data_IF_722909656314
#
_entry.id   IF_722909656314
#
_cell.length_a   1.000
_cell.length_b   1.000
_cell.length_c   1.000
_cell.angle_alpha   90.00
_cell.angle_beta   90.00
_cell.angle_gamma   90.00
#
_symmetry.space_group_name_H-M   'P 1'
#
loop_
_entity.id
_entity.type
_entity.pdbx_description
1 polymer ?
#
# COMPACT_ATOMS: atom_id res chain seq x y z
N UNK A 1 18.39 -17.73 -2.25
CA UNK A 1 17.21 -17.10 -2.76
C UNK A 1 16.26 -16.53 -1.75
N UNK A 2 16.83 -14.84 -2.24
CA UNK A 2 15.84 -13.57 -1.11
C UNK A 2 14.48 -13.83 -1.23
N UNK A 3 13.64 -12.91 -0.44
CA UNK A 3 12.52 -12.43 -0.61
C UNK A 3 12.24 -11.62 0.59
N UNK A 4 11.07 -11.06 -0.13
CA UNK A 4 10.57 -9.71 0.98
C UNK A 4 8.89 -9.50 0.97
N UNK A 5 8.44 -9.71 2.16
CA UNK A 5 6.70 -9.56 2.02
C UNK A 5 6.20 -8.46 2.62
N UNK A 6 5.32 -7.76 2.00
CA UNK A 6 4.25 -6.84 1.93
C UNK A 6 3.80 -6.99 2.93
N UNK A 7 2.59 -5.49 3.50
CA UNK A 7 1.76 -5.85 4.46
C UNK A 7 0.84 -6.24 4.26
N UNK A 8 0.33 -6.27 2.85
CA UNK A 8 -0.61 -7.38 2.18
C UNK A 8 -0.71 -8.81 2.21
N UNK A 9 0.27 -9.22 2.72
CA UNK A 9 0.77 -10.44 2.22
C UNK A 9 1.36 -11.07 1.08
N UNK A 10 1.87 -10.41 -0.09
CA UNK A 10 2.27 -10.65 -1.44
C UNK A 10 3.95 -10.66 -0.86
N UNK A 11 4.32 -11.65 -1.35
CA UNK A 11 6.06 -11.68 -1.25
C UNK A 11 6.52 -11.49 -2.54
N UNK A 12 7.74 -10.86 -2.46
CA UNK A 12 8.77 -10.85 -3.94
C UNK A 12 9.81 -11.69 -3.47
N UNK A 13 9.83 -12.43 -4.50
CA UNK A 13 10.83 -13.34 -4.82
C UNK A 13 11.70 -13.61 -5.80
N UNK A 14 12.82 -14.09 -5.98
CA UNK A 14 13.75 -14.56 -6.95
C UNK A 14 14.03 -15.87 -6.98
N UNK A 15 13.73 -16.10 -8.65
CA UNK A 15 14.35 -17.38 -9.02
C UNK A 15 15.10 -17.13 -9.83
N UNK A 16 15.57 -18.29 -9.93
CA UNK A 16 16.86 -18.25 -11.05
C UNK A 16 16.45 -19.44 -12.23
N UNK A 17 16.53 -19.37 -13.45
CA UNK A 17 16.27 -20.08 -14.65
C UNK A 17 17.06 -19.51 -16.42
N UNK A 18 17.01 -20.89 -16.83
CA UNK A 18 18.06 -20.14 -17.95
C UNK A 18 18.38 -19.39 -18.55
N UNK A 19 19.83 -19.50 -16.66
CA UNK A 19 20.94 -18.67 -16.73
C UNK A 19 20.72 -17.38 -16.19
N UNK A 20 19.23 -16.74 -15.54
CA UNK A 20 18.79 -15.45 -15.92
C UNK A 20 18.26 -15.65 -14.23
N UNK A 21 18.42 -14.56 -13.14
CA UNK A 21 17.26 -13.92 -12.30
C UNK A 21 16.45 -13.57 -12.46
N UNK A 22 14.66 -13.67 -11.89
CA UNK A 22 13.62 -13.18 -12.31
C UNK A 22 13.25 -12.58 -11.07
N UNK A 23 12.65 -11.30 -10.88
CA UNK A 23 12.23 -10.93 -9.63
C UNK A 23 10.37 -11.26 -9.84
N UNK A 24 9.80 -12.26 -9.22
CA UNK A 24 8.33 -12.30 -9.01
C UNK A 24 7.60 -11.39 -8.04
N UNK A 25 6.05 -11.31 -8.06
CA UNK A 25 5.39 -11.12 -6.81
C UNK A 25 4.41 -12.50 -6.92
N UNK A 26 4.41 -12.44 -6.18
CA UNK A 26 3.50 -13.84 -5.48
C UNK A 26 2.85 -13.77 -4.86
N UNK A 27 1.25 -14.20 -4.23
CA UNK A 27 0.63 -14.45 -2.82
C UNK A 27 0.90 -15.41 -1.93
N UNK A 28 0.08 -15.78 -0.96
CA UNK A 28 0.28 -16.73 0.09
C UNK A 28 0.31 -18.20 -0.46
N UNK A 29 -0.56 -18.57 -1.68
CA UNK A 29 -0.77 -19.84 -2.06
C UNK A 29 0.40 -20.01 -3.19
N UNK A 30 1.59 -19.65 -3.65
CA UNK A 30 2.61 -19.43 -3.93
C UNK A 30 2.02 -18.91 -5.68
N UNK A 31 0.93 -18.07 -6.10
CA UNK A 31 0.51 -17.60 -7.47
C UNK A 31 0.94 -16.05 -7.31
N UNK A 32 1.84 -16.63 -9.16
CA UNK A 32 2.53 -15.51 -9.23
C UNK A 32 1.41 -13.79 -10.00
N UNK A 33 1.56 -12.83 -9.55
CA UNK A 33 0.46 -11.93 -10.28
C UNK A 33 1.37 -11.28 -11.11
N UNK A 34 0.67 -11.51 -12.07
CA UNK A 34 0.85 -10.56 -13.76
C UNK A 34 0.95 -9.37 -13.80
N UNK A 35 2.45 -9.23 -14.56
CA UNK A 35 2.96 -7.74 -14.72
C UNK A 35 4.67 -8.14 -13.73
N UNK A 36 4.61 -9.30 -13.15
CA UNK A 36 6.45 -9.40 -13.25
C UNK A 36 7.12 -10.63 -13.13
N UNK A 37 8.31 -10.41 -14.04
CA UNK A 37 9.01 -11.74 -14.37
C UNK A 37 10.30 -10.69 -15.32
N UNK A 38 10.71 -9.96 -14.81
CA UNK A 38 11.99 -9.01 -15.41
C UNK A 38 13.14 -9.71 -14.99
N UNK A 39 13.93 -10.41 -15.85
CA UNK A 39 15.27 -10.89 -15.73
C UNK A 39 16.55 -10.29 -15.72
N UNK A 40 17.43 -10.56 -14.91
CA UNK A 40 18.24 -10.26 -14.36
C UNK A 40 19.76 -11.10 -14.91
N UNK A 41 20.57 -10.32 -14.85
CA UNK A 41 22.00 -10.79 -15.14
C UNK A 41 22.66 -11.52 -13.33
N UNK A 42 22.25 -11.13 -12.74
CA UNK A 42 22.59 -11.34 -11.12
C UNK A 42 22.05 -10.96 -9.86
N UNK A 43 22.52 -12.43 -9.02
CA UNK A 43 20.73 -11.90 -8.25
C UNK A 43 20.78 -10.65 -7.09
N UNK A 44 22.30 -9.73 -6.97
CA UNK A 44 22.14 -9.14 -6.74
C UNK A 44 21.16 -7.10 -7.49
N UNK A 45 21.15 -7.52 -8.68
CA UNK A 45 20.53 -6.41 -9.17
C UNK A 45 18.49 -6.77 -9.27
N UNK A 46 18.77 -8.08 -8.87
CA UNK A 46 17.21 -8.72 -8.62
C UNK A 46 17.21 -8.43 -6.76
N UNK A 47 17.99 -8.42 -6.72
CA UNK A 47 17.60 -7.83 -5.05
C UNK A 47 17.34 -6.25 -4.94
N UNK A 48 18.17 -5.94 -5.29
CA UNK A 48 18.39 -4.32 -5.76
C UNK A 48 16.47 -4.13 -6.46
N UNK A 49 15.93 -4.69 -7.37
CA UNK A 49 14.40 -4.24 -7.91
C UNK A 49 13.90 -4.35 -6.42
N UNK A 50 13.78 -5.56 -5.56
CA UNK A 50 13.20 -5.87 -4.48
C UNK A 50 13.02 -4.61 -3.96
N UNK A 51 14.26 -4.52 -3.42
CA UNK A 51 14.17 -3.46 -2.51
C UNK A 51 13.50 -1.94 -2.82
N UNK A 52 13.98 -1.33 -4.10
CA UNK A 52 13.16 -0.55 -4.71
C UNK A 52 11.70 -0.31 -4.58
N UNK A 53 10.81 -2.21 -5.07
CA UNK A 53 9.65 -1.90 -4.92
C UNK A 53 9.22 -1.87 -4.00
N UNK A 54 9.44 -2.57 -3.08
CA UNK A 54 9.41 -2.83 -1.29
C UNK A 54 9.47 -1.08 -0.88
N UNK A 55 10.59 -0.49 -1.28
CA UNK A 55 10.08 1.07 -1.03
C UNK A 55 8.84 1.50 -1.38
N UNK A 56 8.88 1.54 -2.70
CA UNK A 56 7.47 2.38 -3.61
C UNK A 56 6.73 2.02 -2.56
N UNK A 57 6.24 0.85 -3.08
CA UNK A 57 5.00 0.14 -1.86
C UNK A 57 4.91 0.81 -0.80
N UNK A 58 5.94 1.00 0.18
CA UNK A 58 5.53 1.51 1.11
C UNK A 58 5.57 2.97 1.24
N UNK A 59 6.23 3.85 0.42
CA UNK A 59 5.86 5.33 0.36
C UNK A 59 4.59 5.73 -0.37
N UNK A 60 3.79 5.09 -1.00
CA UNK A 60 2.68 4.80 -2.23
C UNK A 60 1.89 4.59 -0.81
N UNK A 61 1.34 3.67 -0.34
CA UNK A 61 1.05 3.31 1.14
C UNK A 61 0.84 4.65 2.02
N UNK A 62 1.76 5.23 2.49
CA UNK A 62 2.21 6.32 3.97
C UNK A 62 1.73 8.02 2.83
N UNK A 63 1.54 7.74 1.28
CA UNK A 63 1.10 8.91 0.92
C UNK A 63 -0.36 8.36 0.79
N UNK A 64 -0.85 7.89 0.74
CA UNK A 64 -2.11 7.50 0.28
C UNK A 64 -2.70 7.58 1.28
N UNK A 65 -2.27 7.10 3.12
CA UNK A 65 -2.63 7.87 4.46
C UNK A 65 -3.42 9.12 4.75
N UNK A 66 -1.24 10.01 4.11
CA UNK A 66 -1.67 11.66 4.59
C UNK A 66 -3.09 12.17 3.20
N UNK A 67 -3.11 11.66 1.98
CA UNK A 67 -3.80 12.43 1.04
C UNK A 67 -5.64 11.76 1.71
N UNK A 68 -5.85 11.04 2.04
CA UNK A 68 -6.95 11.06 2.85
C UNK A 68 -7.07 11.79 4.29
N UNK A 69 -6.41 12.21 4.76
CA UNK A 69 -6.15 12.74 6.58
C UNK A 69 -6.47 14.13 6.05
N UNK A 70 -5.66 14.65 4.71
CA UNK A 70 -5.93 16.00 4.17
C UNK A 70 -6.86 16.44 3.20
N UNK A 71 -7.74 15.14 2.88
CA UNK A 71 -8.98 15.58 2.38
C UNK A 71 -10.36 15.43 3.52
N UNK A 72 -10.09 14.91 4.26
CA UNK A 72 -11.15 14.74 6.16
C UNK A 72 -10.83 16.05 6.28
N UNK A 73 -9.57 16.95 6.60
CA UNK A 73 -9.89 18.12 6.68
C UNK A 73 -10.51 18.96 6.09
N UNK A 74 -10.35 19.24 4.81
CA UNK A 74 -11.11 19.45 3.95
C UNK A 74 -12.47 19.49 4.30
N UNK A 75 -12.99 18.47 4.04
CA UNK A 75 -14.25 18.00 4.32
C UNK A 75 -14.92 18.06 5.70
N UNK A 76 -14.16 18.41 6.99
CA UNK A 76 -14.44 19.15 7.91
C UNK A 76 -14.84 20.72 7.98
N UNK A 77 -14.11 21.20 7.27
CA UNK A 77 -13.78 22.56 7.14
C UNK A 77 -15.15 22.96 6.34
N UNK A 78 -15.87 22.20 5.27
CA UNK A 78 -16.75 22.51 4.07
C UNK A 78 -18.01 21.71 4.73
N UNK A 79 -18.10 21.56 6.23
CA UNK A 79 -19.43 21.04 6.78
C UNK A 79 -20.21 22.21 7.06
N UNK A 80 -21.59 22.32 6.51
CA UNK A 80 -22.06 23.87 6.41
C UNK A 80 -22.58 24.04 8.11
N UNK A 81 -22.38 25.20 8.74
CA UNK A 81 -22.91 25.96 9.83
C UNK A 81 -24.37 26.16 10.00
N UNK A 82 -25.30 26.30 9.10
CA UNK A 82 -26.96 26.31 9.17
C UNK A 82 -27.23 24.53 9.06
N UNK A 83 -26.59 23.80 9.62
CA UNK A 83 -26.82 22.72 10.54
C UNK A 83 -26.98 22.94 11.76
N UNK A 84 -27.57 22.39 12.97
CA UNK A 84 -27.88 22.44 14.27
C UNK A 84 -26.09 22.12 14.78
N UNK A 85 -25.67 22.57 15.48
CA UNK A 85 -23.81 22.54 15.94
C UNK A 85 -23.85 20.78 16.66
N UNK A 86 -25.54 20.22 16.99
CA UNK A 86 -25.55 18.49 17.20
C UNK A 86 -25.65 17.68 15.86
N UNK A 87 -25.86 18.01 14.55
CA UNK A 87 -25.63 17.34 13.62
C UNK A 87 -24.26 17.69 12.89
N UNK A 88 -24.07 19.01 13.21
CA UNK A 88 -21.98 19.13 12.23
C UNK A 88 -21.23 18.34 13.52
N UNK A 89 -21.04 18.26 15.01
CA UNK A 89 -20.32 17.58 15.44
C UNK A 89 -20.71 15.91 15.61
N UNK A 90 -21.89 15.39 14.80
CA UNK A 90 -21.90 13.71 14.27
C UNK A 90 -21.41 13.41 12.82
N UNK A 91 -21.67 14.72 12.21
CA UNK A 91 -21.09 14.10 11.10
C UNK A 91 -19.37 14.45 11.01
N UNK A 92 -19.27 15.61 11.95
CA UNK A 92 -17.27 15.35 11.83
C UNK A 92 -17.04 13.89 12.44
N UNK A 93 -17.48 13.47 13.29
CA UNK A 93 -16.92 12.41 14.52
C UNK A 93 -17.33 10.58 13.25
N UNK A 94 -18.48 11.06 12.50
CA UNK A 94 -18.87 10.08 11.55
C UNK A 94 -17.39 9.84 10.28
N UNK A 95 -17.16 11.02 9.83
CA UNK A 95 -16.18 11.02 9.01
C UNK A 95 -14.91 10.58 9.89
N UNK A 96 -14.83 11.21 10.61
CA UNK A 96 -13.46 10.82 11.57
C UNK A 96 -13.03 8.95 11.72
N UNK A 97 -14.51 8.32 12.03
CA UNK A 97 -14.45 7.21 12.55
C UNK A 97 -14.38 5.76 10.87
N UNK A 98 -15.00 6.44 9.88
CA UNK A 98 -14.73 5.69 8.84
C UNK A 98 -13.22 6.33 8.55
N UNK A 99 -12.51 7.12 8.38
CA UNK A 99 -11.43 7.66 8.07
C UNK A 99 -10.42 6.95 8.86
N UNK A 100 -10.34 6.78 10.23
CA UNK A 100 -9.49 5.65 10.68
C UNK A 100 -9.46 4.16 10.42
N UNK A 101 -10.86 4.10 10.15
CA UNK A 101 -10.88 2.35 9.00
C UNK A 101 -10.45 2.11 8.02
N UNK A 102 -10.46 3.39 7.06
CA UNK A 102 -9.66 3.10 6.09
C UNK A 102 -8.31 3.38 6.12
N UNK A 103 -7.82 3.93 7.30
CA UNK A 103 -6.11 4.00 7.24
C UNK A 103 -6.07 2.84 7.70
N UNK A 104 -6.96 2.08 8.92
CA UNK A 104 -6.46 0.49 9.54
C UNK A 104 -6.00 -0.22 8.34
N UNK A 105 -7.20 0.05 7.46
CA UNK A 105 -7.08 -1.04 6.11
C UNK A 105 -6.21 -1.06 5.34
N UNK A 106 -5.59 0.77 5.03
CA UNK A 106 -4.28 0.92 4.24
C UNK A 106 -3.35 0.35 5.22
N UNK A 107 -3.31 0.16 6.53
CA UNK A 107 -1.79 -0.38 7.05
C UNK A 107 -1.93 -2.60 7.34
N UNK A 108 -3.03 -2.58 7.44
CA UNK A 108 -3.32 -3.80 7.41
C UNK A 108 -3.19 -4.54 6.02
N UNK A 109 -3.62 -3.79 5.47
CA UNK A 109 -2.94 -4.51 4.07
C UNK A 109 -1.56 -4.44 3.54
#
# INVERSE_FOLDING_TARGET
MYSKQRSDGLIYKIYHEFEQYYVELVNSDNVTISGFGIPFQSEEEAIELIKLLFMNYNDGRQNAVKLIEQQVVLFEQDVPEDITRGEHERTIEAIRRMTIEIIETIKAS
#
